data_IF_436189506243
#
_entry.id   IF_436189506243
#
_cell.length_a   1.000
_cell.length_b   1.000
_cell.length_c   1.000
_cell.angle_alpha   90.00
_cell.angle_beta   90.00
_cell.angle_gamma   90.00
#
_symmetry.space_group_name_H-M   'P 1'
#
loop_
_entity.id
_entity.type
_entity.pdbx_description
1 polymer ?
#
# COMPACT_ATOMS: atom_id res chain seq x y z
N UNK A 1 -2.72 -14.70 0.63
CA UNK A 1 -2.68 -13.80 1.34
C UNK A 1 -3.22 -12.65 1.10
N UNK A 2 -3.60 -12.43 1.93
CA UNK A 2 -4.74 -10.82 2.32
C UNK A 2 -3.79 -9.76 3.17
N UNK A 3 -4.19 -8.41 3.30
CA UNK A 3 -4.14 -7.47 4.04
C UNK A 3 -4.76 -6.91 4.67
N UNK A 4 -4.75 -6.17 5.61
CA UNK A 4 -6.07 -5.73 6.26
C UNK A 4 -5.08 -4.23 6.61
N UNK A 5 -5.82 -2.84 6.05
CA UNK A 5 -5.34 -1.76 6.71
C UNK A 5 -6.57 -1.17 7.44
N UNK A 6 -5.87 -0.21 8.57
CA UNK A 6 -6.66 0.12 9.67
C UNK A 6 -6.13 1.23 10.26
N UNK A 7 -7.04 2.47 10.26
CA UNK A 7 -6.64 3.87 10.08
C UNK A 7 -6.40 4.28 12.08
N UNK A 8 -4.79 4.96 12.13
CA UNK A 8 -4.87 5.50 13.23
C UNK A 8 -4.73 6.55 13.98
N UNK A 9 -3.83 7.80 12.81
CA UNK A 9 -4.56 8.87 13.29
C UNK A 9 -3.95 9.88 11.97
N UNK A 10 -4.94 10.71 11.94
CA UNK A 10 -5.63 11.50 10.66
C UNK A 10 -4.52 12.39 11.06
N UNK A 11 -3.29 13.22 10.61
CA UNK A 11 -2.89 14.59 10.46
C UNK A 11 -3.87 15.36 9.72
N UNK A 12 -2.83 16.49 9.05
CA UNK A 12 -3.77 17.63 8.40
C UNK A 12 -3.18 17.13 6.88
N UNK A 13 -2.48 16.07 6.34
CA UNK A 13 -1.73 16.06 5.10
C UNK A 13 -1.36 14.68 4.47
N UNK A 14 -1.88 13.87 5.85
CA UNK A 14 -1.41 12.11 5.94
C UNK A 14 -2.28 11.58 6.74
N UNK A 15 -2.64 10.48 6.57
CA UNK A 15 -2.88 9.24 7.90
C UNK A 15 -1.82 8.17 8.14
N UNK A 16 -1.90 7.91 9.21
CA UNK A 16 -0.75 7.03 9.90
C UNK A 16 -1.80 5.90 10.15
N UNK A 17 -1.19 4.54 9.48
CA UNK A 17 -2.13 3.92 9.62
C UNK A 17 -1.60 2.50 9.87
N UNK A 18 -2.16 0.85 10.53
CA UNK A 18 -1.59 0.37 10.31
C UNK A 18 -2.02 -0.93 9.10
N UNK A 19 -0.91 -1.54 9.41
CA UNK A 19 -0.81 -2.62 7.62
C UNK A 19 -0.41 -3.84 8.03
N UNK A 20 -1.11 -4.61 8.02
CA UNK A 20 -1.03 -6.38 8.37
C UNK A 20 -1.06 -6.87 7.32
N UNK A 21 -0.41 -8.10 7.33
CA UNK A 21 -0.07 -9.46 6.18
C UNK A 21 -0.62 -10.62 7.16
N UNK A 22 -1.70 -11.36 6.55
CA UNK A 22 -1.63 -12.84 6.39
C UNK A 22 -1.70 -13.39 5.63
N UNK A 23 -1.28 -14.71 6.27
CA UNK A 23 -1.35 -16.11 5.00
C UNK A 23 -2.40 -16.54 4.76
N UNK A 24 -2.93 -17.35 4.19
CA UNK A 24 -3.94 -17.78 4.04
C UNK A 24 -4.44 -18.74 4.98
N UNK A 25 -4.03 -19.38 6.12
CA UNK A 25 -4.55 -19.84 7.35
C UNK A 25 -5.14 -18.58 8.48
N UNK A 26 -4.85 -17.56 8.24
CA UNK A 26 -5.42 -16.18 8.86
C UNK A 26 -3.87 -16.32 9.59
N UNK A 27 -3.23 -16.99 9.68
CA UNK A 27 -2.09 -16.19 10.36
C UNK A 27 -1.47 -14.77 10.38
N UNK A 28 -1.21 -14.38 11.37
CA UNK A 28 -0.32 -12.79 11.17
C UNK A 28 1.23 -12.44 10.53
N UNK A 29 1.44 -12.36 9.28
CA UNK A 29 2.83 -12.78 8.86
C UNK A 29 3.95 -11.13 8.90
N UNK A 30 3.10 -10.23 9.28
CA UNK A 30 3.51 -8.92 9.46
C UNK A 30 2.93 -7.97 9.85
N UNK A 31 3.13 -6.80 10.37
CA UNK A 31 2.67 -5.92 11.37
C UNK A 31 3.42 -4.56 11.00
N UNK A 32 3.18 -4.13 10.54
CA UNK A 32 4.12 -2.19 9.96
C UNK A 32 3.26 -1.15 9.90
N UNK A 33 3.51 0.05 10.69
CA UNK A 33 2.96 1.59 10.35
C UNK A 33 2.62 1.63 8.47
N UNK A 34 2.00 2.68 8.40
CA UNK A 34 1.35 2.74 6.92
C UNK A 34 1.43 4.69 6.80
N UNK A 35 1.98 5.25 6.16
CA UNK A 35 1.68 6.74 5.68
C UNK A 35 0.72 6.51 4.11
N UNK A 36 -0.49 7.12 4.31
CA UNK A 36 -1.64 7.05 3.31
C UNK A 36 -2.04 8.79 2.93
N UNK A 37 -2.59 9.01 2.29
CA UNK A 37 -3.72 10.19 1.90
C UNK A 37 -4.44 10.59 3.25
N UNK A 38 -4.37 12.03 3.20
CA UNK A 38 -5.94 12.75 4.14
C UNK A 38 -7.27 12.77 3.85
N UNK A 39 -7.17 12.71 1.88
CA UNK A 39 -8.31 12.34 1.69
C UNK A 39 -8.85 11.05 1.50
N UNK A 40 -9.89 10.20 1.51
CA UNK A 40 -10.68 9.62 1.37
C UNK A 40 -11.54 8.99 -0.21
N UNK A 41 -11.44 7.91 -1.40
CA UNK A 41 -12.36 7.94 -2.12
C UNK A 41 -11.55 6.87 -2.73
N UNK A 42 -12.47 6.40 -3.74
CA UNK A 42 -12.53 5.03 -4.56
C UNK A 42 -11.98 5.36 -6.26
N UNK A 43 -12.15 6.30 -6.49
CA UNK A 43 -11.89 7.30 -7.84
C UNK A 43 -10.30 6.90 -8.47
N UNK A 44 -10.14 6.83 -9.54
CA UNK A 44 -8.68 6.67 -10.36
C UNK A 44 -7.97 7.63 -10.45
N UNK A 45 -6.70 7.73 -10.66
CA UNK A 45 -6.59 9.01 -11.06
C UNK A 45 -6.44 10.64 -10.00
N UNK A 46 -6.40 9.95 -8.58
CA UNK A 46 -7.04 11.44 -7.81
C UNK A 46 -6.13 11.14 -6.62
N UNK A 47 -5.56 11.96 -6.11
CA UNK A 47 -4.99 12.12 -5.06
C UNK A 47 -5.61 11.46 -2.97
N UNK A 48 -5.93 10.33 -3.50
CA UNK A 48 -6.92 9.92 -2.86
C UNK A 48 -6.16 8.48 -2.13
N UNK A 49 -6.41 8.49 -0.78
CA UNK A 49 -6.41 6.64 -0.09
C UNK A 49 -7.65 6.26 -0.53
N UNK A 50 -7.14 4.92 0.17
CA UNK A 50 -8.24 3.86 -0.03
C UNK A 50 -8.92 3.52 1.18
N UNK A 51 -10.02 3.47 1.08
CA UNK A 51 -10.79 3.29 2.51
C UNK A 51 -10.38 2.06 3.48
N UNK A 52 -10.40 1.70 4.65
CA UNK A 52 -9.63 0.94 5.49
C UNK A 52 -10.85 0.13 4.85
N UNK A 53 -9.62 -1.30 5.30
CA UNK A 53 -10.49 -2.83 4.92
C UNK A 53 -9.85 -3.55 4.34
N UNK A 54 -10.35 -5.26 4.00
CA UNK A 54 -9.15 -6.27 3.45
C UNK A 54 -9.27 -5.85 2.27
N UNK A 55 -7.95 -6.12 1.74
CA UNK A 55 -7.50 -6.70 0.40
C UNK A 55 -6.89 -7.73 -0.13
N UNK A 56 -6.85 -7.53 -1.48
CA UNK A 56 -6.52 -9.01 -1.88
C UNK A 56 -4.57 -7.65 -2.58
N UNK A 57 -3.87 -8.56 -2.52
CA UNK A 57 -2.62 -8.73 -3.31
C UNK A 57 -2.18 -9.61 -4.92
N UNK A 58 -1.60 -8.63 -5.96
CA UNK A 58 -1.40 -8.60 -6.83
C UNK A 58 0.10 -8.21 -7.45
N UNK A 59 0.69 -9.04 -8.22
CA UNK A 59 1.62 -8.60 -9.04
C UNK A 59 1.48 -7.58 -9.87
N UNK A 60 1.94 -6.65 -10.25
CA UNK A 60 1.62 -5.13 -11.28
C UNK A 60 2.78 -4.84 -12.09
N UNK A 61 3.10 -5.14 -13.07
CA UNK A 61 3.53 -4.46 -14.30
C UNK A 61 2.91 -3.88 -15.56
N UNK A 62 3.39 -2.81 -16.32
CA UNK A 62 4.48 -1.77 -16.04
C UNK A 62 4.28 -0.93 -14.73
N UNK A 63 5.46 -0.75 -13.56
CA UNK A 63 5.20 0.58 -12.95
C UNK A 63 6.20 1.28 -13.02
N UNK A 64 6.46 2.80 -12.81
CA UNK A 64 7.67 4.00 -12.63
C UNK A 64 8.67 3.39 -11.51
N UNK A 65 8.41 2.66 -10.66
CA UNK A 65 8.93 2.27 -9.44
C UNK A 65 9.76 0.80 -9.68
N UNK A 66 9.21 0.18 -11.05
CA UNK A 66 10.05 -1.38 -10.95
C UNK A 66 11.82 -1.04 -11.33
N UNK A 67 11.87 -0.40 -12.05
CA UNK A 67 13.82 -0.22 -11.90
C UNK A 67 14.49 -0.15 -10.22
N UNK A 68 13.60 1.20 -9.35
CA UNK A 68 13.95 0.69 -8.22
C UNK A 68 13.68 -0.21 -7.03
N UNK A 69 12.57 -1.09 -7.15
CA UNK A 69 12.41 -2.36 -6.43
C UNK A 69 13.33 -3.12 -6.97
N UNK A 70 13.97 -3.28 -8.72
CA UNK A 70 15.03 -4.36 -9.09
C UNK A 70 15.96 -4.27 -8.45
N UNK A 71 16.56 -2.75 -8.43
CA UNK A 71 17.70 -2.22 -7.55
C UNK A 71 17.71 -2.90 -6.53
N UNK A 72 16.79 -2.54 -5.63
CA UNK A 72 16.87 -2.55 -4.37
C UNK A 72 16.47 -4.31 -3.71
N UNK A 73 15.96 -5.07 -4.52
CA UNK A 73 15.93 -6.50 -4.48
C UNK A 73 16.79 -7.44 -5.02
N UNK A 74 18.02 -6.74 -6.06
CA UNK A 74 18.83 -7.60 -6.78
C UNK A 74 17.87 -8.81 -7.66
N UNK A 75 16.87 -8.63 -8.36
CA UNK A 75 16.12 -9.18 -8.97
C UNK A 75 15.58 -8.90 -9.65
N UNK A 76 15.49 -9.23 -11.50
CA UNK A 76 15.18 -8.59 -12.50
C UNK A 76 13.50 -8.68 -13.05
N UNK A 77 13.23 -10.37 -12.83
CA UNK A 77 11.97 -10.75 -12.76
C UNK A 77 11.13 -9.86 -11.34
N UNK A 78 11.36 -8.68 -10.23
CA UNK A 78 10.88 -8.09 -9.58
C UNK A 78 9.62 -7.25 -10.04
N UNK A 79 8.46 -7.07 -9.62
CA UNK A 79 7.68 -6.31 -9.95
C UNK A 79 6.80 -5.55 -8.82
N UNK A 80 6.44 -4.52 -8.67
CA UNK A 80 5.52 -3.84 -8.12
C UNK A 80 3.90 -4.77 -7.47
N UNK A 81 3.63 -4.71 -6.04
CA UNK A 81 2.53 -4.96 -5.65
C UNK A 81 1.47 -4.38 -5.48
N UNK A 82 0.41 -4.62 -5.79
CA UNK A 82 -0.68 -3.44 -6.26
C UNK A 82 -2.18 -4.74 -5.29
N UNK A 83 -2.83 -3.21 -4.82
CA UNK A 83 -3.30 -3.86 -3.71
C UNK A 83 -5.50 -3.28 -4.19
N UNK A 84 -5.80 -4.34 -3.77
CA UNK A 84 -7.26 -4.27 -4.43
C UNK A 84 -8.39 -5.18 -3.61
N UNK A 85 -9.78 -4.99 -3.96
CA UNK A 85 -10.80 -5.63 -3.67
C UNK A 85 -12.07 -5.61 -4.32
N UNK A 86 -13.10 -5.28 -4.42
CA UNK A 86 -14.44 -4.95 -5.32
C UNK A 86 -14.93 -4.02 -5.23
N UNK A 87 -14.27 -3.07 -4.14
CA UNK A 87 -14.95 -1.69 -4.35
C UNK A 87 -13.61 -0.78 -4.85
N UNK A 88 -12.27 -1.44 -4.77
CA UNK A 88 -11.21 -0.26 -5.15
C UNK A 88 -10.63 -1.56 -6.20
N UNK A 89 -10.90 -1.48 -7.26
CA UNK A 89 -10.68 -2.28 -8.25
C UNK A 89 -8.87 -2.16 -9.18
N UNK A 90 -8.71 -3.40 -9.36
CA UNK A 90 -6.88 -3.79 -9.24
C UNK A 90 -6.72 -2.57 -10.95
N UNK A 91 -7.34 -2.13 -11.29
CA UNK A 91 -7.24 -1.04 -12.36
C UNK A 91 -7.08 0.29 -11.40
N UNK A 92 -7.08 0.57 -10.32
CA UNK A 92 -6.69 2.38 -9.71
C UNK A 92 -5.22 2.10 -9.72
N UNK A 93 -4.16 0.66 -9.54
CA UNK A 93 -2.90 0.58 -9.42
C UNK A 93 -2.28 1.24 -8.39
N UNK A 94 -2.81 1.09 -7.07
CA UNK A 94 -3.07 1.22 -5.76
C UNK A 94 -1.31 0.51 -4.86
N UNK A 95 -0.51 1.05 -5.39
CA UNK A 95 1.05 0.09 -5.14
C UNK A 95 1.34 0.46 -3.64
N UNK A 96 2.34 -0.64 -2.65
CA UNK A 96 3.07 -0.56 -2.15
C UNK A 96 4.22 0.06 -2.48
N UNK A 97 5.07 0.91 -1.83
CA UNK A 97 6.40 1.28 -2.44
C UNK A 97 6.98 2.34 -1.40
N UNK A 98 8.47 3.03 -1.79
CA UNK A 98 8.79 3.50 -0.52
C UNK A 98 8.48 4.94 -0.56
N UNK A 99 8.70 6.23 0.25
CA UNK A 99 8.47 7.25 0.32
C UNK A 99 8.04 7.70 1.92
N UNK A 100 8.21 8.76 2.10
CA UNK A 100 8.70 9.13 3.50
C UNK A 100 7.57 10.47 3.82
N UNK A 101 6.38 11.27 2.86
CA UNK A 101 5.98 12.17 2.70
C UNK A 101 4.45 11.94 1.81
N UNK A 102 3.40 12.60 2.80
CA UNK A 102 1.94 13.08 1.64
C UNK A 102 2.35 12.90 0.04
N UNK A 103 3.75 13.87 -0.07
CA UNK A 103 3.81 14.18 -1.58
C UNK A 103 4.62 12.85 -2.42
N UNK A 104 4.97 11.87 -1.65
CA UNK A 104 5.47 10.55 -2.11
C UNK A 104 4.55 9.70 -2.94
N UNK A 105 3.14 9.70 -2.21
CA UNK A 105 2.06 8.80 -2.58
C UNK A 105 0.58 10.00 -3.57
N UNK A 106 -0.40 9.32 -4.28
CA UNK A 106 -1.68 9.89 -4.66
C UNK A 106 -2.37 8.90 -3.91
N UNK A 107 -1.91 8.21 -3.20
CA UNK A 107 -3.25 7.33 -2.70
C UNK A 107 -2.62 6.00 -2.96
N UNK A 108 -1.23 5.74 -2.98
CA UNK A 108 -0.47 4.38 -2.90
C UNK A 108 -0.34 4.43 -1.45
N UNK A 109 0.54 3.02 -0.57
CA UNK A 109 0.64 3.06 0.28
C UNK A 109 1.70 3.11 0.94
N UNK A 110 2.47 3.83 1.46
CA UNK A 110 4.27 3.75 1.63
C UNK A 110 4.13 2.94 3.01
N UNK A 111 4.61 2.52 3.21
CA UNK A 111 5.00 1.46 4.43
C UNK A 111 6.65 1.85 5.40
N UNK A 112 6.29 1.81 6.82
CA UNK A 112 7.34 2.12 7.60
C UNK A 112 8.63 0.95 7.57
N UNK A 113 9.55 1.38 7.96
CA UNK A 113 10.66 -0.17 8.16
C UNK A 113 10.70 -0.73 9.09
N UNK A 114 9.78 -0.40 10.43
CA UNK A 114 9.77 -0.72 12.05
C UNK A 114 8.22 -1.53 11.63
N UNK A 115 8.54 -2.66 12.50
CA UNK A 115 7.45 -3.94 12.65
C UNK A 115 6.29 -2.51 13.66
N UNK A 116 5.24 -2.22 13.88
CA UNK A 116 4.70 -2.22 14.96
C UNK A 116 4.35 -2.78 16.25
N UNK A 117 5.40 -2.73 16.97
CA UNK A 117 5.09 -3.65 18.60
C UNK A 117 3.59 -2.97 19.25
#
# INVERSE_FOLDING_TARGET
MKIKIIRRYTGKTCVIGKFKVFDDDDKLLLECFSLEEDKEGVERNKDLRIPEGIYDLKRHSPSRFENTLRSITKKDDDTMINVYNDEVPASRAILIHWGNTDKDTQGCILLGLETAK
#
